data_IF_649601742424
#
_entry.id   IF_649601742424
#
_cell.length_a   1.000
_cell.length_b   1.000
_cell.length_c   1.000
_cell.angle_alpha   90.00
_cell.angle_beta   90.00
_cell.angle_gamma   90.00
#
_symmetry.space_group_name_H-M   'P 1'
#
loop_
_entity.id
_entity.type
_entity.pdbx_description
1 polymer ?
#
# COMPACT_ATOMS: atom_id res chain seq x y z
N UNK A 1 9.27 -23.24 -3.40
CA UNK A 1 8.64 -22.70 -2.13
C UNK A 1 8.41 -21.15 -2.28
N UNK A 2 7.30 -20.49 -3.37
CA UNK A 2 8.06 -18.87 -3.35
C UNK A 2 6.97 -17.94 -2.90
N UNK A 3 7.07 -17.42 -1.71
CA UNK A 3 6.10 -16.25 -1.28
C UNK A 3 5.73 -15.56 -2.77
N UNK A 4 4.03 -16.01 -2.22
CA UNK A 4 3.56 -14.83 -3.78
C UNK A 4 3.50 -12.98 -3.18
N UNK A 5 4.54 -12.69 -3.45
CA UNK A 5 4.72 -11.17 -3.81
C UNK A 5 3.74 -10.16 -4.50
N UNK A 6 3.13 -9.04 -3.71
CA UNK A 6 2.58 -8.28 -4.48
C UNK A 6 3.18 -8.14 -6.02
N UNK A 7 2.88 -7.92 -6.97
CA UNK A 7 3.17 -7.92 -8.51
C UNK A 7 3.52 -6.42 -8.77
N UNK A 8 4.71 -6.00 -8.35
CA UNK A 8 5.36 -4.58 -7.90
C UNK A 8 5.59 -4.02 -9.69
N UNK A 9 5.68 -5.18 -10.69
CA UNK A 9 5.45 -4.62 -12.18
C UNK A 9 3.90 -4.48 -12.77
N UNK A 10 2.56 -4.57 -12.27
CA UNK A 10 1.69 -4.32 -12.63
C UNK A 10 1.32 -3.12 -11.86
N UNK A 11 1.31 -2.65 -10.91
CA UNK A 11 1.46 -1.67 -10.32
C UNK A 11 2.34 -0.57 -10.44
N UNK A 12 3.54 -0.66 -10.93
CA UNK A 12 4.44 0.68 -11.87
C UNK A 12 4.03 0.63 -13.32
N UNK A 13 4.14 -0.45 -14.16
CA UNK A 13 3.36 -0.81 -15.41
C UNK A 13 2.14 0.26 -15.45
N UNK A 14 0.96 0.29 -14.49
CA UNK A 14 -0.28 1.24 -14.64
C UNK A 14 0.40 2.65 -14.58
N UNK A 15 1.21 2.83 -13.74
CA UNK A 15 1.66 4.30 -13.70
C UNK A 15 2.72 4.66 -14.61
N UNK A 16 3.88 3.87 -14.82
CA UNK A 16 4.65 3.91 -15.95
C UNK A 16 4.17 3.34 -17.46
N UNK A 17 3.88 3.97 -18.57
CA UNK A 17 4.02 4.21 -19.92
C UNK A 17 3.24 3.13 -20.71
N UNK A 18 2.27 2.01 -20.16
CA UNK A 18 1.54 1.75 -20.75
C UNK A 18 -0.15 2.22 -20.15
N UNK A 19 -0.56 2.89 -19.47
CA UNK A 19 -1.74 3.43 -19.11
C UNK A 19 -1.45 4.58 -18.69
N UNK A 20 -0.63 5.24 -18.49
CA UNK A 20 -0.46 7.09 -18.01
C UNK A 20 -1.45 7.15 -17.05
N UNK A 21 -1.61 6.20 -16.31
CA UNK A 21 -2.75 6.62 -15.15
C UNK A 21 -1.65 7.53 -13.82
N UNK A 22 -2.24 8.42 -13.84
CA UNK A 22 -1.60 9.45 -12.87
C UNK A 22 -2.08 9.63 -11.25
N UNK A 23 -3.90 9.09 -11.37
CA UNK A 23 -4.38 9.19 -10.17
C UNK A 23 -4.03 7.95 -8.77
N UNK A 24 -4.71 8.00 -7.90
CA UNK A 24 -4.67 6.75 -7.13
C UNK A 24 -5.17 5.49 -7.30
N UNK A 25 -4.02 4.93 -6.86
CA UNK A 25 -3.81 3.16 -6.98
C UNK A 25 -4.46 2.01 -5.56
N UNK A 26 -5.46 1.65 -5.40
CA UNK A 26 -5.85 1.15 -3.87
C UNK A 26 -5.84 -0.27 -4.27
N UNK A 27 -5.40 -1.06 -2.85
CA UNK A 27 -5.52 -2.31 -2.81
C UNK A 27 -7.08 -2.64 -2.57
N UNK A 28 -6.94 -4.50 -3.23
CA UNK A 28 -8.57 -4.91 -2.56
C UNK A 28 -8.08 -5.35 -0.84
N UNK A 29 -8.68 -6.03 -0.25
CA UNK A 29 -8.48 -6.53 1.16
C UNK A 29 -7.22 -7.15 1.25
N UNK A 30 -6.14 -6.49 2.16
CA UNK A 30 -4.85 -7.37 2.25
C UNK A 30 -4.44 -8.28 3.04
N UNK A 31 -5.55 -8.62 3.74
CA UNK A 31 -6.04 -10.08 4.80
C UNK A 31 -6.53 -10.95 4.14
N UNK A 32 -7.05 -10.65 2.83
CA UNK A 32 -8.01 -11.81 2.16
C UNK A 32 -6.53 -12.96 1.85
N UNK A 33 -7.26 -14.37 2.93
CA UNK A 33 -6.62 -15.98 2.31
C UNK A 33 -5.98 -16.13 0.72
N UNK A 34 -6.71 -15.44 -0.02
CA UNK A 34 -6.00 -15.67 -1.63
C UNK A 34 -4.24 -15.09 -1.22
N UNK A 35 -3.95 -14.50 -0.55
CA UNK A 35 -2.73 -13.72 -0.27
C UNK A 35 -1.51 -15.26 0.46
N UNK A 36 -2.55 -15.39 1.26
CA UNK A 36 -2.35 -16.43 2.37
C UNK A 36 -2.39 -17.94 1.93
N UNK A 37 -2.78 -18.64 0.87
CA UNK A 37 -2.78 -19.88 0.73
C UNK A 37 -4.17 -20.84 1.29
N UNK A 38 -4.74 -19.06 1.69
CA UNK A 38 -6.41 -20.38 1.89
C UNK A 38 -6.82 -19.58 3.60
N UNK A 39 -4.85 -19.49 4.13
CA UNK A 39 -5.19 -19.07 6.12
C UNK A 39 -5.27 -17.85 6.22
N UNK A 40 -5.58 -17.46 7.80
CA UNK A 40 -5.38 -16.19 8.14
C UNK A 40 -4.04 -15.40 8.14
N UNK A 41 -3.66 -14.57 7.96
CA UNK A 41 -2.38 -14.17 8.50
C UNK A 41 -2.05 -13.40 9.43
N UNK A 42 -0.70 -13.87 10.13
CA UNK A 42 -0.83 -13.15 11.30
C UNK A 42 -0.51 -11.41 11.05
N UNK A 43 -0.51 -11.25 12.25
CA UNK A 43 -0.41 -9.44 11.97
C UNK A 43 0.90 -8.88 11.65
N UNK A 44 2.14 -10.04 12.09
CA UNK A 44 3.54 -9.76 11.63
C UNK A 44 3.33 -9.86 9.27
N UNK A 45 2.73 -10.84 9.03
CA UNK A 45 3.10 -10.87 7.47
C UNK A 45 2.13 -9.67 7.42
N UNK A 46 0.93 -9.64 7.77
CA UNK A 46 0.13 -8.75 7.11
C UNK A 46 1.07 -7.54 7.37
N UNK A 47 1.52 -6.79 8.23
CA UNK A 47 2.36 -5.64 8.42
C UNK A 47 3.70 -5.76 6.95
N UNK A 48 4.33 -6.86 7.01
CA UNK A 48 4.84 -6.85 5.80
C UNK A 48 4.14 -7.00 4.18
N UNK A 49 3.04 -7.82 4.10
CA UNK A 49 2.32 -7.41 3.15
C UNK A 49 2.08 -5.93 2.74
N UNK A 50 2.02 -5.13 3.84
CA UNK A 50 1.54 -3.93 3.85
C UNK A 50 2.97 -2.85 2.79
N UNK A 51 3.91 -3.12 4.12
CA UNK A 51 5.20 -2.22 3.14
C UNK A 51 5.59 -2.87 1.74
N UNK A 52 5.28 -4.03 1.50
CA UNK A 52 5.33 -4.58 0.12
C UNK A 52 4.38 -3.86 -1.12
N UNK A 53 3.07 -3.52 -0.62
CA UNK A 53 2.04 -3.08 -1.41
C UNK A 53 2.79 -1.29 -1.59
N UNK A 54 3.31 -0.70 -0.73
CA UNK A 54 3.53 0.57 -0.89
C UNK A 54 4.86 0.71 -1.90
N UNK A 55 5.88 -0.40 -1.68
CA UNK A 55 7.09 -0.60 -2.88
C UNK A 55 6.53 -1.00 -4.05
N UNK A 56 5.42 -1.91 -4.13
CA UNK A 56 4.78 -1.98 -5.50
C UNK A 56 4.16 -1.13 -6.22
N UNK A 57 4.03 0.23 -5.36
CA UNK A 57 3.39 0.92 -5.96
C UNK A 57 1.59 1.93 -5.49
N UNK A 58 1.07 0.95 -4.94
CA UNK A 58 -0.48 1.42 -4.19
C UNK A 58 -0.09 2.49 -3.62
N UNK A 59 -1.00 3.68 -3.07
CA UNK A 59 -1.06 4.56 -2.58
C UNK A 59 -2.06 4.53 -1.52
N UNK A 60 -2.77 4.03 -1.36
CA UNK A 60 -4.43 3.34 -0.38
C UNK A 60 -4.43 2.10 -0.41
N UNK A 61 -4.42 1.61 1.10
CA UNK A 61 -4.26 -0.07 1.26
C UNK A 61 -5.11 -0.26 2.41
N UNK A 62 -6.37 -1.20 2.11
CA UNK A 62 -7.57 -1.74 2.44
C UNK A 62 -6.68 -2.82 3.28
N UNK A 63 -7.29 -3.09 4.42
CA UNK A 63 -7.31 -4.45 5.12
C UNK A 63 -6.88 -4.95 6.60
N UNK A 64 -6.71 -3.35 7.29
CA UNK A 64 -6.34 -3.54 8.94
C UNK A 64 -8.08 -3.20 9.35
N UNK A 65 -7.98 -4.58 10.39
CA UNK A 65 -10.01 -4.73 10.65
C UNK A 65 -9.69 -4.81 12.48
N UNK A 66 -8.10 -4.38 13.35
CA UNK A 66 -8.87 -3.75 14.36
C UNK A 66 -6.75 -2.97 14.59
N UNK A 67 -7.47 -2.20 15.65
CA UNK A 67 -5.87 -1.60 16.26
C UNK A 67 -5.35 -1.93 16.44
N UNK A 68 -4.56 -3.12 16.85
CA UNK A 68 -3.74 -3.72 17.54
C UNK A 68 -2.84 -3.98 15.69
N UNK A 69 -3.60 -4.58 14.80
CA UNK A 69 -3.30 -4.62 13.35
C UNK A 69 -2.55 -3.29 12.64
N UNK A 70 -3.67 -2.24 12.75
CA UNK A 70 -3.28 -1.16 12.73
C UNK A 70 -1.43 -0.43 12.74
N UNK A 71 -1.44 -0.51 14.70
CA UNK A 71 -0.12 0.00 15.26
C UNK A 71 0.74 -1.16 14.59
N UNK A 72 0.93 -2.30 14.27
CA UNK A 72 2.11 -3.05 13.97
C UNK A 72 1.93 -2.95 12.01
N UNK A 73 1.06 -2.42 11.58
CA UNK A 73 1.65 -1.87 10.16
C UNK A 73 1.85 -0.54 10.07
N UNK A 74 1.78 0.16 11.01
CA UNK A 74 2.38 1.93 11.29
C UNK A 74 3.99 1.51 11.40
N UNK A 75 4.07 0.91 12.28
CA UNK A 75 5.35 0.80 12.97
C UNK A 75 6.00 -0.43 11.66
N UNK A 76 5.43 -1.19 10.84
CA UNK A 76 6.23 -1.66 9.82
C UNK A 76 6.30 -0.93 9.30
N UNK A 77 5.61 0.25 8.76
CA UNK A 77 6.20 1.08 7.56
C UNK A 77 7.22 2.00 8.16
N UNK A 78 7.03 2.53 9.33
CA UNK A 78 8.26 3.77 9.62
C UNK A 78 9.60 3.10 9.65
N UNK A 79 9.55 1.70 10.24
CA UNK A 79 10.57 1.16 9.89
C UNK A 79 11.61 0.88 8.62
N UNK A 80 10.15 0.52 7.84
CA UNK A 80 10.74 0.56 6.17
C UNK A 80 11.26 2.06 5.63
N UNK A 81 11.16 3.08 6.26
CA UNK A 81 11.47 4.30 6.11
C UNK A 81 13.00 4.34 6.99
N UNK A 82 12.80 4.10 7.94
CA UNK A 82 14.03 4.16 8.82
C UNK A 82 15.10 3.78 8.10
N UNK A 83 14.58 2.65 7.66
CA UNK A 83 16.05 1.54 6.87
C UNK A 83 16.14 1.35 5.34
N UNK A 84 15.28 2.96 4.84
CA UNK A 84 15.54 3.31 3.38
C UNK A 84 14.98 2.16 2.07
N UNK A 85 13.71 1.25 3.08
CA UNK A 85 13.61 0.29 2.03
C UNK A 85 12.34 1.35 1.47
N UNK A 86 12.22 2.18 1.94
CA UNK A 86 10.55 2.92 1.28
C UNK A 86 11.08 4.31 1.45
N UNK A 87 11.12 4.83 0.28
CA UNK A 87 11.89 6.70 0.60
C UNK A 87 10.65 7.69 1.38
N UNK A 88 10.75 8.61 1.75
CA UNK A 88 9.89 9.72 2.21
C UNK A 88 9.35 10.25 1.05
N UNK A 89 9.77 10.68 -0.15
CA UNK A 89 8.99 11.01 -1.41
C UNK A 89 8.18 10.44 -1.97
N UNK A 90 8.43 8.62 -2.00
CA UNK A 90 7.78 7.37 -2.25
C UNK A 90 6.43 7.56 -1.30
N UNK A 91 6.52 7.82 -0.23
CA UNK A 91 5.15 8.66 0.41
C UNK A 91 4.86 9.72 0.10
N UNK A 92 4.91 10.83 0.03
CA UNK A 92 5.20 12.20 -0.31
C UNK A 92 3.93 12.10 -1.47
N UNK A 93 4.48 11.21 -2.94
CA UNK A 93 3.50 11.25 -3.47
C UNK A 93 2.32 10.33 -3.75
N UNK A 94 1.82 9.45 -2.64
CA UNK A 94 1.18 8.53 -2.55
C UNK A 94 0.01 9.88 -1.96
N UNK A 95 0.35 10.61 -1.06
CA UNK A 95 -0.22 11.35 -0.16
C UNK A 95 -0.90 12.50 -1.06
N UNK A 96 0.17 13.28 -2.12
CA UNK A 96 -0.11 14.25 -2.70
C UNK A 96 -0.89 13.65 -3.83
N UNK A 97 -1.26 12.70 -3.83
CA UNK A 97 -2.56 12.23 -5.44
C UNK A 97 -3.98 11.61 -4.14
N UNK A 98 -3.12 11.38 -2.99
CA UNK A 98 -4.78 11.17 -2.05
C UNK A 98 -5.33 12.46 -1.88
N UNK A 99 -5.10 13.38 -1.32
CA UNK A 99 -5.47 14.71 -1.47
C UNK A 99 -5.56 16.01 -2.55
N UNK A 100 -5.09 15.40 -3.65
CA UNK A 100 -5.67 15.66 -4.94
C UNK A 100 -7.07 15.27 -5.29
N UNK A 101 -6.99 13.90 -5.08
CA UNK A 101 -8.45 13.46 -5.48
C UNK A 101 -9.11 13.97 -4.54
N UNK A 102 -8.97 13.70 -2.96
CA UNK A 102 -9.94 14.52 -1.73
C UNK A 102 -10.70 15.54 -2.33
N UNK A 103 -9.74 16.86 -2.86
CA UNK A 103 -9.96 18.31 -2.99
C UNK A 103 -10.95 18.06 -4.26
N UNK A 104 -10.68 17.57 -5.48
CA UNK A 104 -11.42 17.66 -6.45
C UNK A 104 -12.84 17.11 -6.40
N UNK A 105 -12.82 16.09 -5.05
CA UNK A 105 -14.15 15.49 -4.98
C UNK A 105 -14.74 16.53 -3.73
N UNK A 106 -14.31 17.70 -3.43
CA UNK A 106 -14.87 18.48 -2.40
C UNK A 106 -14.89 17.76 -1.04
N UNK A 107 -14.27 16.73 -0.36
CA UNK A 107 -14.18 16.13 0.47
C UNK A 107 -13.29 16.84 1.61
N UNK A 108 -12.11 17.65 0.82
CA UNK A 108 -11.33 18.43 1.70
C UNK A 108 -11.33 19.88 0.63
N UNK A 109 -11.95 21.42 1.35
CA UNK A 109 -12.21 22.67 0.92
C UNK A 109 -10.67 23.19 1.06
N UNK A 110 -10.75 23.92 0.28
CA UNK A 110 -9.69 24.90 0.12
C UNK A 110 -9.80 26.05 1.14
#
# INVERSE_FOLDING_TARGET
MGERRIPAHVCRGVSSNTLNYNGVIITDGLYMGGLYQGNDPTTNQLAQTYVQAIIAGNDLLEGATNVVQVAAIEQAIQQAIQSGQITEQRINQSVQRILLMKVQYGIIKK
#
